data_IF_067494127738
#
_entry.id   IF_067494127738
#
_cell.length_a   1.000
_cell.length_b   1.000
_cell.length_c   1.000
_cell.angle_alpha   90.00
_cell.angle_beta   90.00
_cell.angle_gamma   90.00
#
_symmetry.space_group_name_H-M   'P 1'
#
loop_
_entity.id
_entity.type
_entity.pdbx_description
1 polymer ?
#
# COMPACT_ATOMS: atom_id res chain seq x y z
N UNK A 1 24.06 -42.23 -7.66
CA UNK A 1 22.47 -42.04 -8.52
C UNK A 1 21.29 -41.86 -7.72
N UNK A 2 20.70 -41.15 -7.62
CA UNK A 2 19.25 -40.89 -6.96
C UNK A 2 18.72 -41.02 -5.57
N UNK A 3 17.96 -40.71 -4.74
CA UNK A 3 17.63 -39.45 -5.15
C UNK A 3 17.06 -39.25 -3.67
N UNK A 4 17.72 -37.66 -3.23
CA UNK A 4 17.08 -37.14 -2.08
C UNK A 4 15.90 -35.87 -2.50
N UNK A 5 14.54 -36.07 -2.11
CA UNK A 5 14.02 -35.09 -1.55
C UNK A 5 12.88 -35.05 -2.86
N UNK A 6 11.84 -35.72 -2.61
CA UNK A 6 10.39 -35.34 -3.20
C UNK A 6 9.72 -34.66 -2.69
N UNK A 7 10.05 -34.32 -1.01
CA UNK A 7 9.57 -33.78 0.04
C UNK A 7 9.59 -32.40 0.27
N UNK A 8 11.16 -31.98 -0.58
CA UNK A 8 11.41 -30.66 -0.28
C UNK A 8 9.92 -29.54 -0.71
N UNK A 9 9.33 -29.19 0.21
CA UNK A 9 8.86 -27.64 0.48
C UNK A 9 7.26 -27.21 -0.73
N UNK A 10 6.34 -27.88 0.00
CA UNK A 10 5.18 -27.02 -0.25
C UNK A 10 5.09 -26.30 1.53
N UNK A 11 6.11 -25.59 1.10
CA UNK A 11 5.70 -24.26 1.79
C UNK A 11 4.63 -23.49 1.98
N UNK A 12 3.78 -23.54 2.92
CA UNK A 12 2.57 -22.97 2.94
C UNK A 12 3.03 -21.09 2.95
N UNK A 13 2.72 -20.69 1.90
CA UNK A 13 2.99 -19.35 1.57
C UNK A 13 2.17 -18.81 2.07
N UNK A 14 2.57 -17.48 3.28
CA UNK A 14 1.68 -17.00 4.36
C UNK A 14 0.58 -15.88 3.40
N UNK A 15 0.17 -15.42 3.46
CA UNK A 15 -0.64 -14.47 2.91
C UNK A 15 -0.51 -13.14 2.54
N UNK A 16 0.59 -13.05 3.50
CA UNK A 16 1.93 -11.81 3.66
C UNK A 16 2.76 -12.05 2.14
N UNK A 17 3.29 -13.12 2.21
CA UNK A 17 4.12 -13.43 1.36
C UNK A 17 3.80 -13.45 0.07
N UNK A 18 2.41 -14.14 0.06
CA UNK A 18 1.54 -13.69 -1.69
C UNK A 18 1.63 -12.67 -1.85
N UNK A 19 0.81 -11.60 -1.12
CA UNK A 19 0.95 -10.55 -1.44
C UNK A 19 2.19 -9.17 -2.45
N UNK A 20 2.93 -10.12 -1.21
CA UNK A 20 4.50 -9.59 -1.50
C UNK A 20 4.90 -10.04 -2.68
N UNK A 21 4.87 -11.24 -3.23
CA UNK A 21 5.39 -12.09 -4.40
C UNK A 21 4.17 -10.92 -5.55
N UNK A 22 3.18 -11.16 -5.49
CA UNK A 22 2.36 -10.09 -6.19
C UNK A 22 2.60 -9.37 -6.79
N UNK A 23 2.83 -8.03 -5.64
CA UNK A 23 3.71 -6.91 -5.41
C UNK A 23 4.76 -6.62 -6.84
N UNK A 24 5.44 -7.73 -6.25
CA UNK A 24 6.99 -7.69 -6.93
C UNK A 24 6.99 -8.17 -8.48
N UNK A 25 5.83 -8.64 -8.65
CA UNK A 25 5.86 -9.55 -9.96
C UNK A 25 5.09 -8.43 -10.74
N UNK A 26 4.30 -7.54 -10.31
CA UNK A 26 3.89 -6.41 -10.83
C UNK A 26 4.61 -5.72 -10.83
N UNK A 27 6.14 -4.97 -10.40
CA UNK A 27 6.71 -4.03 -10.52
C UNK A 27 7.90 -4.41 -11.62
N UNK A 28 8.41 -5.24 -11.46
CA UNK A 28 9.04 -6.22 -12.59
C UNK A 28 8.14 -6.06 -13.87
N UNK A 29 7.05 -6.56 -14.18
CA UNK A 29 6.52 -6.13 -15.16
C UNK A 29 6.23 -4.76 -15.83
N UNK A 30 6.14 -3.76 -14.96
CA UNK A 30 5.93 -2.22 -15.17
C UNK A 30 7.39 -1.55 -15.35
N UNK A 31 8.63 -1.92 -14.87
CA UNK A 31 9.64 -2.12 -15.14
C UNK A 31 10.01 -2.63 -16.10
N UNK A 32 9.76 -3.92 -16.76
CA UNK A 32 9.93 -4.02 -18.02
C UNK A 32 9.55 -3.51 -19.58
N UNK A 33 8.12 -3.04 -18.78
CA UNK A 33 7.11 -2.50 -19.83
C UNK A 33 8.11 -1.08 -20.04
N UNK A 34 8.35 -0.37 -19.03
CA UNK A 34 9.01 1.12 -19.36
C UNK A 34 10.61 0.92 -20.02
N UNK A 35 11.36 -0.04 -19.44
CA UNK A 35 12.30 -0.25 -20.54
C UNK A 35 12.22 -0.59 -22.37
N UNK A 36 11.30 -1.70 -22.51
CA UNK A 36 10.71 -1.62 -23.98
C UNK A 36 10.00 -0.48 -24.45
N UNK A 37 9.19 0.58 -24.08
CA UNK A 37 8.92 1.76 -24.76
C UNK A 37 9.76 2.55 -24.83
N UNK A 38 10.51 1.82 -26.66
CA UNK A 38 11.24 3.14 -27.39
C UNK A 38 11.11 4.75 -27.02
N UNK A 39 9.84 4.67 -27.24
CA UNK A 39 9.22 6.35 -27.27
C UNK A 39 9.04 7.05 -26.54
N UNK A 40 9.06 6.63 -25.26
CA UNK A 40 9.36 7.76 -23.83
C UNK A 40 7.63 7.63 -23.64
N UNK A 41 6.47 6.89 -24.19
CA UNK A 41 5.09 7.11 -24.29
C UNK A 41 5.03 5.78 -23.05
N UNK A 42 4.67 6.12 -21.77
CA UNK A 42 4.03 4.75 -21.18
C UNK A 42 2.92 4.41 -21.33
N UNK A 43 2.26 3.47 -21.82
CA UNK A 43 1.06 3.23 -22.10
C UNK A 43 0.58 2.46 -20.76
N UNK A 44 0.02 3.75 -20.18
CA UNK A 44 -1.44 3.17 -18.54
C UNK A 44 -2.06 2.79 -18.95
N UNK A 45 -2.15 1.08 -19.77
CA UNK A 45 -3.17 0.31 -19.54
C UNK A 45 -3.95 0.65 -17.94
N UNK A 46 -5.23 1.46 -17.91
CA UNK A 46 -6.01 0.89 -16.34
C UNK A 46 -5.87 -0.31 -16.00
N UNK A 47 -5.07 -0.92 -15.62
CA UNK A 47 -4.88 -1.75 -14.71
C UNK A 47 -5.89 -1.83 -14.07
N UNK A 48 -6.76 -2.57 -13.71
CA UNK A 48 -7.60 -2.73 -12.70
C UNK A 48 -6.75 -3.58 -11.52
N UNK A 49 -5.27 -4.21 -12.09
CA UNK A 49 -4.76 -4.78 -10.91
C UNK A 49 -4.44 -4.95 -9.95
N UNK A 50 -4.21 -3.32 -9.39
CA UNK A 50 -4.19 -3.20 -7.95
C UNK A 50 -5.72 -2.73 -7.30
N UNK A 51 -6.86 -2.60 -7.94
CA UNK A 51 -7.62 -2.94 -7.29
C UNK A 51 -7.97 -4.33 -6.77
N UNK A 52 -8.34 -5.28 -8.33
CA UNK A 52 -8.13 -6.68 -8.27
C UNK A 52 -7.42 -7.79 -6.89
N UNK A 53 -6.15 -6.61 -6.73
CA UNK A 53 -5.00 -7.35 -5.85
C UNK A 53 -5.61 -6.82 -4.24
N UNK A 54 -5.97 -5.47 -4.02
CA UNK A 54 -6.67 -4.97 -2.80
C UNK A 54 -7.65 -6.05 -2.47
N UNK A 55 -8.83 -6.54 -3.26
CA UNK A 55 -10.33 -7.36 -3.52
C UNK A 55 -9.62 -8.44 -2.88
N UNK A 56 -8.93 -9.22 -3.34
CA UNK A 56 -8.48 -10.43 -3.15
C UNK A 56 -7.66 -10.38 -1.37
N UNK A 57 -7.01 -9.26 -1.38
CA UNK A 57 -6.17 -9.25 0.05
C UNK A 57 -6.74 -9.25 1.29
N UNK A 58 -7.63 -7.87 0.86
CA UNK A 58 -8.23 -6.96 2.05
C UNK A 58 -9.62 -7.33 2.26
N UNK A 59 -10.49 -7.40 1.54
CA UNK A 59 -12.09 -7.95 1.48
C UNK A 59 -11.84 -9.11 1.63
N UNK A 60 -11.80 -9.99 1.04
CA UNK A 60 -12.12 -11.44 1.02
C UNK A 60 -11.18 -12.34 1.30
N UNK A 61 -9.78 -11.92 2.04
CA UNK A 61 -9.34 -12.64 3.11
C UNK A 61 -10.29 -13.08 4.16
N UNK A 62 -10.33 -14.66 4.08
CA UNK A 62 -11.18 -15.57 5.25
C UNK A 62 -10.37 -15.93 6.37
N UNK A 63 -9.26 -15.84 6.39
CA UNK A 63 -7.92 -16.68 7.75
C UNK A 63 -8.18 -15.29 8.68
N UNK A 64 -9.09 -14.02 9.18
CA UNK A 64 -8.62 -13.48 10.00
C UNK A 64 -9.62 -13.84 11.16
N UNK A 65 -8.81 -13.73 12.57
CA UNK A 65 -9.46 -13.57 13.77
C UNK A 65 -10.75 -12.51 14.17
N UNK A 66 -11.35 -12.78 14.73
CA UNK A 66 -12.85 -11.93 15.32
C UNK A 66 -12.16 -10.47 15.43
N UNK A 67 -10.92 -10.35 16.28
CA UNK A 67 -10.19 -9.12 16.61
C UNK A 67 -8.80 -8.36 15.84
N UNK A 68 -9.21 -8.98 14.23
CA UNK A 68 -8.55 -8.03 13.34
C UNK A 68 -9.42 -6.71 13.06
N UNK A 69 -8.52 -5.85 12.85
CA UNK A 69 -8.81 -4.63 12.87
C UNK A 69 -9.90 -4.76 11.22
N UNK A 70 -11.28 -3.91 11.19
CA UNK A 70 -11.78 -4.02 10.06
C UNK A 70 -11.72 -3.02 8.76
N UNK A 71 -11.10 -2.25 9.58
CA UNK A 71 -10.92 -0.20 8.81
C UNK A 71 -10.02 -0.86 7.43
N UNK A 72 -10.60 0.23 6.49
CA UNK A 72 -9.81 -0.24 5.12
C UNK A 72 -9.67 1.26 4.63
N UNK A 73 -8.30 1.58 4.66
CA UNK A 73 -7.85 3.20 3.86
C UNK A 73 -7.72 3.38 2.53
N UNK A 74 -8.10 4.18 2.32
CA UNK A 74 -8.59 4.23 0.52
C UNK A 74 -7.64 5.88 0.30
N UNK A 75 -6.96 5.55 -0.70
CA UNK A 75 -6.17 7.26 -0.73
C UNK A 75 -6.63 7.81 -2.13
N UNK A 76 -6.67 9.15 -1.69
CA UNK A 76 -7.32 10.22 -3.44
C UNK A 76 -6.48 11.23 -2.96
N UNK A 77 -5.99 11.64 -4.57
CA UNK A 77 -5.32 12.26 -4.68
C UNK A 77 -5.92 13.51 -5.34
N UNK A 78 -6.29 14.45 -4.72
CA UNK A 78 -7.05 15.82 -4.81
C UNK A 78 -6.18 16.63 -5.82
N UNK A 79 -5.99 17.23 -6.56
CA UNK A 79 -5.75 18.00 -7.50
C UNK A 79 -6.00 19.62 -7.05
N UNK A 80 -4.81 20.35 -6.42
CA UNK A 80 -4.81 21.17 -5.86
C UNK A 80 -5.12 22.44 -7.46
N UNK A 81 -6.11 23.51 -7.57
CA UNK A 81 -6.03 24.12 -8.57
C UNK A 81 -5.01 25.17 -8.47
N UNK A 82 -3.31 25.04 -8.63
CA UNK A 82 -2.24 25.60 -8.47
C UNK A 82 -2.02 26.16 -9.39
N UNK A 83 -0.93 27.18 -9.26
CA UNK A 83 0.14 27.39 -10.34
C UNK A 83 0.54 26.45 -11.30
N UNK A 84 0.28 26.75 -12.73
CA UNK A 84 0.54 26.14 -14.44
C UNK A 84 2.36 25.36 -13.56
N UNK A 85 2.59 25.94 -13.14
CA UNK A 85 4.67 25.14 -13.05
C UNK A 85 4.41 24.28 -11.83
N UNK A 86 3.73 23.96 -10.53
CA UNK A 86 3.72 23.44 -9.30
C UNK A 86 2.33 22.56 -9.01
N UNK A 87 2.59 20.86 -10.10
CA UNK A 87 1.08 20.36 -9.68
C UNK A 87 1.22 20.18 -7.64
N UNK A 88 -0.20 21.24 -7.34
CA UNK A 88 0.20 19.98 -5.74
C UNK A 88 -0.79 19.74 -5.87
N UNK A 89 -0.44 18.40 -5.18
CA UNK A 89 -1.97 17.31 -4.91
C UNK A 89 -2.26 17.62 -3.32
N UNK A 90 -3.15 17.50 -3.19
CA UNK A 90 -3.55 17.11 -1.53
C UNK A 90 -4.28 15.68 -1.36
N UNK A 91 -3.49 14.75 -0.48
CA UNK A 91 -3.77 13.52 -0.34
C UNK A 91 -5.03 13.60 1.16
N UNK A 92 -5.95 12.63 0.39
CA UNK A 92 -6.65 12.97 1.23
C UNK A 92 -7.15 10.95 1.57
N UNK A 93 -7.43 10.57 3.04
CA UNK A 93 -7.47 9.80 3.82
C UNK A 93 -8.37 8.96 3.89
N UNK A 94 -9.78 8.69 2.98
CA UNK A 94 -10.88 7.64 3.64
C UNK A 94 -11.14 6.30 4.34
N UNK A 95 -11.54 6.23 5.53
CA UNK A 95 -11.14 5.07 5.92
C UNK A 95 -12.66 4.75 6.24
N UNK A 96 -12.89 3.35 6.02
CA UNK A 96 -14.39 2.39 6.10
C UNK A 96 -14.25 1.24 6.73
N UNK A 97 -15.28 0.41 7.20
CA UNK A 97 -15.42 -1.16 7.76
C UNK A 97 -15.31 -1.39 6.36
N UNK A 98 -14.74 -3.00 6.81
CA UNK A 98 -14.95 -4.15 5.59
C UNK A 98 -15.90 -4.06 5.07
N UNK A 99 -17.41 -4.28 5.85
CA UNK A 99 -18.65 -4.74 5.21
C UNK A 99 -19.30 -3.26 4.83
N UNK A 100 -18.88 -2.18 5.13
CA UNK A 100 -19.79 -1.18 3.98
C UNK A 100 -20.25 -1.25 3.13
N UNK A 101 -21.24 -1.20 2.87
CA UNK A 101 -22.19 -0.61 1.41
C UNK A 101 -21.46 0.59 0.33
N UNK A 102 -20.71 1.43 0.94
CA UNK A 102 -20.17 2.65 0.76
C UNK A 102 -19.08 2.18 0.26
N UNK A 103 -17.92 1.32 0.39
CA UNK A 103 -16.97 1.35 -0.21
C UNK A 103 -16.71 1.89 -1.88
N UNK A 104 -15.78 2.61 -1.95
CA UNK A 104 -15.06 3.44 -3.36
C UNK A 104 -14.51 1.84 -3.63
N UNK A 105 -14.88 1.32 -4.50
CA UNK A 105 -14.30 -0.10 -4.84
C UNK A 105 -14.91 0.45 -6.63
N UNK A 106 -13.56 0.22 -7.54
CA UNK A 106 -13.68 0.74 -8.69
C UNK A 106 -13.59 2.06 -8.99
N UNK A 107 -13.67 3.31 -7.64
CA UNK A 107 -13.78 4.37 -8.11
C UNK A 107 -12.65 5.06 -8.79
N UNK A 108 -12.08 5.72 -9.94
CA UNK A 108 -10.84 5.83 -10.38
C UNK A 108 -10.19 6.74 -10.06
N UNK A 109 -10.87 7.48 -9.11
CA UNK A 109 -9.96 8.63 -8.27
C UNK A 109 -9.68 8.00 -7.42
N UNK A 110 -9.46 6.99 -7.03
CA UNK A 110 -8.49 6.05 -6.14
C UNK A 110 -7.22 5.83 -6.40
N UNK A 111 -6.65 6.57 -5.84
CA UNK A 111 -5.09 5.73 -5.75
C UNK A 111 -4.92 3.80 -5.42
N UNK A 112 -5.35 3.63 -6.03
CA UNK A 112 -5.41 1.70 -5.78
C UNK A 112 -3.73 0.95 -5.32
N UNK A 113 -2.94 1.88 -5.86
CA UNK A 113 -1.64 1.22 -5.01
C UNK A 113 -1.28 1.97 -4.35
N UNK A 114 -1.53 3.10 -3.68
CA UNK A 114 -1.02 3.56 -2.52
C UNK A 114 -1.86 3.13 -1.17
N UNK A 115 -3.57 2.88 -2.43
CA UNK A 115 -4.38 2.00 -1.35
C UNK A 115 -3.66 0.76 -0.34
N UNK A 116 -3.49 0.21 -1.79
CA UNK A 116 -2.63 -1.38 -0.94
C UNK A 116 -1.52 -1.01 0.07
N UNK A 117 -0.56 -0.20 -0.35
CA UNK A 117 0.81 -0.40 0.24
C UNK A 117 0.37 0.18 1.94
N UNK A 118 -1.00 1.24 1.65
CA UNK A 118 -1.17 1.83 3.30
C UNK A 118 -1.69 0.64 4.17
N UNK A 119 -3.10 -0.49 3.45
CA UNK A 119 -3.48 -1.35 3.96
C UNK A 119 -2.85 -2.33 4.44
N UNK A 120 -1.52 -2.86 3.52
CA UNK A 120 -0.66 -3.09 3.84
C UNK A 120 0.68 -3.14 4.92
N UNK A 121 0.71 -1.93 5.27
CA UNK A 121 1.37 -1.57 6.43
C UNK A 121 0.73 -1.56 7.54
N UNK A 122 -0.57 -1.21 7.76
CA UNK A 122 -0.79 -1.08 9.15
C UNK A 122 -2.03 -2.26 9.22
N UNK A 123 -1.91 -3.14 8.63
CA UNK A 123 -2.63 -4.62 8.49
C UNK A 123 -1.55 -5.98 8.95
N UNK A 124 -0.36 -6.23 8.29
CA UNK A 124 0.46 -6.68 8.31
C UNK A 124 1.68 -6.73 8.48
N UNK A 125 2.10 -5.22 9.06
CA UNK A 125 3.31 -5.12 10.04
C UNK A 125 3.22 -4.67 11.28
N UNK A 126 3.98 -5.04 12.05
CA UNK A 126 4.35 -4.66 13.58
C UNK A 126 4.80 -3.04 13.54
N UNK A 127 4.36 -2.23 14.14
CA UNK A 127 5.20 -0.30 13.83
C UNK A 127 4.80 0.04 15.23
N UNK A 128 6.20 0.83 15.63
CA UNK A 128 5.93 2.17 16.05
C UNK A 128 5.35 3.34 16.07
N UNK A 129 4.26 3.91 16.39
CA UNK A 129 3.58 5.13 16.04
C UNK A 129 4.38 6.05 17.10
N UNK A 130 5.38 7.18 16.38
CA UNK A 130 5.64 8.24 17.83
C UNK A 130 5.58 9.56 16.55
N UNK A 131 4.99 10.24 17.63
CA UNK A 131 4.53 11.80 17.69
C UNK A 131 5.71 12.65 18.74
N UNK A 132 6.35 13.53 17.67
CA UNK A 132 7.21 14.42 18.71
C UNK A 132 7.08 15.51 18.06
N UNK A 133 7.02 16.75 19.43
CA UNK A 133 6.80 18.35 19.05
C UNK A 133 8.10 18.68 18.79
N UNK A 134 8.18 19.40 18.00
CA UNK A 134 10.10 19.57 17.61
C UNK A 134 10.04 21.41 16.77
N UNK A 135 11.07 21.81 17.46
CA UNK A 135 11.18 23.61 17.38
C UNK A 135 12.43 23.51 16.35
N UNK A 136 12.47 24.30 15.68
CA UNK A 136 13.49 24.15 14.74
C UNK A 136 14.56 25.78 14.79
N UNK A 137 15.48 24.96 15.36
CA UNK A 137 17.20 25.83 16.00
C UNK A 137 17.16 26.52 15.13
N UNK A 138 17.49 26.13 13.47
CA UNK A 138 18.82 26.18 12.49
C UNK A 138 18.20 25.38 11.66
N UNK A 139 18.51 26.17 10.26
CA UNK A 139 18.08 24.82 9.10
C UNK A 139 18.39 23.74 8.82
N UNK A 140 19.31 23.02 9.95
CA UNK A 140 19.81 21.89 9.74
C UNK A 140 19.60 20.98 11.31
N UNK A 141 19.00 21.81 12.39
CA UNK A 141 18.70 21.15 13.79
C UNK A 141 17.19 21.58 13.93
N UNK A 142 17.00 20.61 14.86
CA UNK A 142 15.29 20.24 15.13
C UNK A 142 15.60 20.24 16.78
N UNK A 143 15.20 20.38 17.43
CA UNK A 143 15.40 20.30 19.06
C UNK A 143 13.80 19.62 18.89
N UNK A 144 13.70 18.32 19.66
CA UNK A 144 12.51 17.61 20.25
C UNK A 144 12.26 18.14 21.63
N UNK A 145 10.84 18.60 21.55
CA UNK A 145 10.35 19.24 22.96
C UNK A 145 9.98 18.01 23.61
N UNK A 146 8.94 17.80 23.01
CA UNK A 146 8.28 16.25 23.26
C UNK A 146 8.28 15.45 22.89
N UNK A 147 7.95 13.80 22.79
CA UNK A 147 8.34 12.52 22.21
C UNK A 147 7.21 11.64 23.07
N UNK A 148 6.04 11.19 22.15
CA UNK A 148 5.29 10.45 22.41
C UNK A 148 5.36 8.82 21.15
N UNK A 149 5.96 7.67 22.35
CA UNK A 149 5.80 6.42 21.23
C UNK A 149 4.71 5.02 21.57
N UNK A 150 4.44 4.94 20.39
CA UNK A 150 3.16 3.46 20.73
C UNK A 150 3.43 2.68 19.43
N UNK A 151 3.53 1.04 20.91
CA UNK A 151 3.89 0.10 19.90
C UNK A 151 2.45 -0.10 19.01
N UNK A 152 2.15 -0.47 17.88
CA UNK A 152 1.06 -1.16 17.75
C UNK A 152 1.81 -2.98 17.44
N UNK A 153 0.71 -3.47 17.84
CA UNK A 153 0.84 -4.95 17.41
C UNK A 153 -0.65 -5.54 16.77
#
# INVERSE_FOLDING_TARGET
MAGLGAKDILRNVTALEQLIEEINFQRAKEMRQCLMSKDGFVMVQGTTYWTDLFVRHFLFQTDRSTDADDLLFFIRKKQLKGSRYIPKYQTEVEVYRRDSRKLPIGDPDIDWEETVYLNLIIHQFDYTLTLAVCTRTSPKDLQVLRRHSQASR
#
